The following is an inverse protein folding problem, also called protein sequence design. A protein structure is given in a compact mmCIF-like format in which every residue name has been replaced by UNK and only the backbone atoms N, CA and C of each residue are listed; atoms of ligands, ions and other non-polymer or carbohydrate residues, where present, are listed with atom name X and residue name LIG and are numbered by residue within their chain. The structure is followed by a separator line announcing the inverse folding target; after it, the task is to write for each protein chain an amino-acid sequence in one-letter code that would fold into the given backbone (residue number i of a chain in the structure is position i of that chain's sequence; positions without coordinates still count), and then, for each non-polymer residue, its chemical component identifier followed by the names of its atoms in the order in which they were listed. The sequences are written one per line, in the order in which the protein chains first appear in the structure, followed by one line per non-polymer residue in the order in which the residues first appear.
data_IF_411162141707
#
_entry.id   IF_411162141707
#
_cell.length_a   1.000
_cell.length_b   1.000
_cell.length_c   1.000
_cell.angle_alpha   90.00
_cell.angle_beta   90.00
_cell.angle_gamma   90.00
#
_symmetry.space_group_name_H-M   'P 1'
#
loop_
_entity.id
_entity.type
_entity.pdbx_description
1 polymer ?
#
# COMPACT_ATOMS: atom_id res chain seq x y z
N UNK A 1 -2.26 -12.91 -7.60
CA UNK A 1 -1.26 -12.46 -8.71
C UNK A 1 0.33 -12.39 -8.12
N UNK A 2 0.10 -11.34 -6.81
CA UNK A 2 1.38 -11.54 -6.05
C UNK A 2 2.18 -12.07 -5.80
N UNK A 3 1.49 -13.60 -5.18
CA UNK A 3 1.53 -14.93 -4.68
C UNK A 3 2.58 -15.46 -5.81
N UNK A 4 2.00 -15.60 -7.01
CA UNK A 4 2.98 -16.26 -8.02
C UNK A 4 3.86 -15.50 -8.87
N UNK A 5 3.59 -13.99 -9.01
CA UNK A 5 5.01 -13.39 -8.51
C UNK A 5 6.35 -13.48 -7.89
N UNK A 6 6.04 -13.81 -6.11
CA UNK A 6 7.04 -14.07 -4.94
C UNK A 6 7.33 -15.80 -5.21
N UNK A 7 6.68 -16.61 -5.84
CA UNK A 7 7.17 -17.94 -6.56
C UNK A 7 8.30 -17.86 -6.92
N UNK A 8 7.52 -17.53 -8.46
CA UNK A 8 8.42 -17.14 -9.69
C UNK A 8 10.14 -16.30 -9.29
N UNK A 9 10.03 -15.27 -8.66
CA UNK A 9 10.73 -14.59 -8.41
C UNK A 9 11.92 -15.22 -7.10
N UNK A 10 11.13 -16.24 -6.17
CA UNK A 10 11.67 -16.60 -5.18
C UNK A 10 12.97 -18.27 -6.21
N UNK A 11 11.85 -18.93 -7.02
CA UNK A 11 12.40 -19.69 -8.18
C UNK A 11 13.45 -19.30 -8.72
N UNK A 12 13.91 -17.91 -9.36
CA UNK A 12 14.65 -17.84 -10.52
C UNK A 12 15.42 -16.96 -9.48
N UNK A 13 15.46 -16.42 -8.16
CA UNK A 13 16.51 -16.05 -7.19
C UNK A 13 17.37 -17.53 -6.86
N UNK A 14 17.05 -18.77 -6.66
CA UNK A 14 17.42 -19.88 -6.37
C UNK A 14 18.12 -20.21 -7.52
N UNK A 15 17.47 -20.57 -8.48
CA UNK A 15 18.09 -21.02 -10.10
C UNK A 15 19.19 -20.03 -10.59
N UNK A 16 19.48 -19.01 -10.29
CA UNK A 16 20.28 -17.65 -10.26
C UNK A 16 21.47 -18.30 -9.47
N UNK A 17 21.44 -18.62 -8.22
CA UNK A 17 22.52 -18.60 -7.02
C UNK A 17 23.50 -17.30 -7.41
N UNK A 18 24.45 -17.15 -6.88
CA UNK A 18 25.41 -15.93 -6.72
C UNK A 18 25.26 -15.33 -5.59
N UNK A 19 24.86 -15.92 -4.61
CA UNK A 19 24.71 -15.49 -3.11
C UNK A 19 25.81 -14.79 -2.69
N UNK A 20 25.55 -13.52 -2.20
CA UNK A 20 26.59 -12.48 -1.62
C UNK A 20 26.05 -12.34 -0.47
N UNK A 21 26.77 -11.64 0.66
CA UNK A 21 26.58 -10.92 1.56
C UNK A 21 25.57 -9.37 1.13
N UNK A 22 26.20 -9.25 0.39
CA UNK A 22 25.67 -7.78 -0.21
C UNK A 22 24.35 -7.86 -0.63
N UNK A 23 23.86 -8.51 -1.01
CA UNK A 23 22.43 -9.31 -1.61
C UNK A 23 21.54 -8.80 0.17
N UNK A 24 22.09 -8.68 0.79
CA UNK A 24 20.86 -8.44 2.23
C UNK A 24 21.11 -7.30 2.05
N UNK A 25 21.72 -5.99 1.72
CA UNK A 25 21.34 -4.62 1.52
C UNK A 25 20.27 -4.47 0.99
N UNK A 26 19.47 -4.76 0.24
CA UNK A 26 18.37 -4.91 -0.55
C UNK A 26 17.40 -5.27 0.37
N UNK A 27 16.75 -5.60 1.08
CA UNK A 27 16.02 -6.01 2.01
C UNK A 27 16.19 -5.53 2.75
N UNK A 28 17.18 -4.62 4.24
CA UNK A 28 17.58 -3.91 4.74
C UNK A 28 17.09 -2.67 4.62
N UNK A 29 17.66 -1.75 3.50
CA UNK A 29 16.97 -0.60 2.93
C UNK A 29 15.68 -1.23 2.40
N UNK A 30 14.98 -1.69 2.05
CA UNK A 30 13.76 -1.69 1.60
C UNK A 30 12.83 -2.12 3.22
N UNK A 31 13.25 -2.53 3.95
CA UNK A 31 12.36 -2.45 5.02
C UNK A 31 12.64 -0.94 5.64
N UNK A 32 13.56 -0.28 5.57
CA UNK A 32 13.95 0.94 6.07
C UNK A 32 12.61 2.02 5.47
N UNK A 33 13.06 2.32 4.11
CA UNK A 33 12.58 2.77 2.83
C UNK A 33 10.84 2.42 2.73
N UNK A 34 10.33 1.79 2.83
CA UNK A 34 9.10 0.86 2.54
C UNK A 34 7.90 1.40 3.36
N UNK A 35 8.20 2.05 4.47
CA UNK A 35 6.29 2.76 5.30
C UNK A 35 6.71 4.40 4.76
N UNK A 36 7.87 4.84 3.81
CA UNK A 36 7.82 5.97 3.14
C UNK A 36 7.75 5.66 2.02
N UNK A 37 7.86 4.72 0.82
CA UNK A 37 6.82 4.21 -0.18
C UNK A 37 5.76 4.29 0.16
N UNK A 38 5.47 3.17 0.85
CA UNK A 38 3.90 3.41 1.15
C UNK A 38 3.13 4.51 1.53
N UNK A 39 3.29 5.39 2.46
CA UNK A 39 2.89 6.93 2.97
C UNK A 39 2.89 7.49 1.23
N UNK A 40 3.82 7.51 0.18
CA UNK A 40 3.86 8.34 -0.69
C UNK A 40 3.11 7.66 -2.06
N UNK A 41 2.68 6.54 -1.92
CA UNK A 41 1.50 5.86 -2.90
C UNK A 41 0.48 6.12 -1.92
N UNK A 42 0.11 5.93 -0.71
CA UNK A 42 -1.30 6.56 0.12
C UNK A 42 -1.77 7.55 -0.49
N UNK A 43 -1.02 8.68 0.07
CA UNK A 43 -1.00 10.00 -0.20
C UNK A 43 -1.23 10.36 -1.55
N UNK A 44 -0.22 10.22 -2.44
CA UNK A 44 0.00 10.86 -3.81
C UNK A 44 -0.81 10.02 -4.86
N UNK A 45 -1.27 9.13 -4.71
CA UNK A 45 -1.83 7.85 -5.72
C UNK A 45 -3.14 7.47 -4.98
N UNK A 46 -3.57 7.31 -3.95
CA UNK A 46 -4.53 6.91 -3.75
C UNK A 46 -5.99 7.86 -3.34
N UNK A 47 -5.26 8.95 -2.09
CA UNK A 47 -5.59 10.02 -1.92
C UNK A 47 -6.01 11.14 -3.31
N UNK A 48 -5.27 10.56 -4.54
CA UNK A 48 -5.86 11.72 -5.37
C UNK A 48 -6.99 12.02 -5.14
N UNK A 49 -7.50 13.10 -5.61
CA UNK A 49 -8.73 13.76 -6.05
C UNK A 49 -8.58 14.08 -7.40
N UNK A 50 -9.88 13.41 -8.32
CA UNK A 50 -9.70 13.73 -9.45
C UNK A 50 -9.94 15.01 -9.74
N UNK A 51 -9.29 15.02 -11.27
CA UNK A 51 -9.31 16.55 -11.51
C UNK A 51 -9.84 16.18 -13.33
N UNK A 52 -10.87 17.45 -13.42
CA UNK A 52 -10.93 17.34 -14.69
C UNK A 52 -10.74 18.81 -15.52
N UNK A 53 -10.17 18.51 -16.98
CA UNK A 53 -9.54 18.98 -17.77
C UNK A 53 -10.61 19.15 -19.18
N UNK A 54 -11.31 20.32 -19.25
CA UNK A 54 -12.12 20.22 -20.26
C UNK A 54 -13.31 19.22 -20.37
N UNK A 55 -13.31 18.52 -21.16
CA UNK A 55 -14.26 16.96 -21.41
C UNK A 55 -13.55 15.71 -20.50
N UNK A 56 -12.45 15.71 -20.35
CA UNK A 56 -11.91 14.66 -19.74
C UNK A 56 -11.58 14.38 -17.99
N UNK A 57 -11.97 13.86 -17.50
CA UNK A 57 -11.61 13.27 -16.29
C UNK A 57 -10.37 12.71 -16.00
N UNK A 58 -9.64 12.76 -15.09
CA UNK A 58 -8.29 12.36 -14.77
C UNK A 58 -8.50 11.86 -13.27
N UNK A 59 -9.14 10.05 -12.91
CA UNK A 59 -9.29 9.54 -12.11
C UNK A 59 -8.63 8.28 -11.95
N UNK A 60 -7.43 8.66 -11.70
CA UNK A 60 -6.47 6.62 -11.34
C UNK A 60 -7.89 5.94 -10.78
N UNK A 61 -7.25 4.65 -11.48
CA UNK A 61 -8.18 3.59 -11.18
C UNK A 61 -7.94 3.28 -9.43
N UNK A 62 -6.42 2.96 -9.04
CA UNK A 62 -6.64 2.94 -7.84
C UNK A 62 -6.85 3.90 -6.61
N UNK A 63 -7.05 4.74 -7.08
CA UNK A 63 -7.52 6.84 -6.54
C UNK A 63 -9.07 5.96 -6.67
N UNK A 64 -9.95 5.47 -7.28
CA UNK A 64 -10.88 5.71 -7.51
C UNK A 64 -11.38 3.96 -7.15
N UNK A 65 -10.75 2.83 -6.62
CA UNK A 65 -10.60 2.02 -6.12
C UNK A 65 -10.76 1.64 -4.21
N UNK A 66 -9.52 2.92 -4.11
CA UNK A 66 -9.13 3.31 -2.74
C UNK A 66 -10.46 4.40 -2.46
N UNK A 67 -11.15 5.28 -3.20
CA UNK A 67 -12.51 6.11 -2.48
C UNK A 67 -13.54 4.82 -2.00
N UNK A 68 -13.44 4.09 -2.89
CA UNK A 68 -14.82 2.84 -2.84
C UNK A 68 -14.41 2.48 -1.70
N UNK A 69 -13.04 1.79 -1.22
CA UNK A 69 -12.83 1.63 -0.31
C UNK A 69 -12.93 2.18 1.12
N UNK A 70 -12.43 3.64 1.21
CA UNK A 70 -13.33 3.93 2.18
C UNK A 70 -14.74 4.29 2.62
N UNK A 71 -15.63 3.94 1.51
CA UNK A 71 -16.77 4.03 1.79
C UNK A 71 -17.36 2.30 2.47
N UNK A 72 -16.98 1.33 1.76
CA UNK A 72 -17.12 -0.05 1.99
C UNK A 72 -15.76 -0.71 2.50
N UNK A 73 -15.29 -0.16 3.58
CA UNK A 73 -13.66 -0.67 4.21
C UNK A 73 -14.06 -2.19 4.74
N UNK A 74 -15.22 -3.17 4.71
CA UNK A 74 -15.07 -4.64 4.57
C UNK A 74 -15.60 -4.71 3.41
N UNK A 75 -15.61 -4.63 2.57
CA UNK A 75 -16.03 -5.29 1.00
C UNK A 75 -14.38 -6.11 0.43
N UNK A 76 -14.11 -7.70 0.69
CA UNK A 76 -12.94 -8.00 0.62
C UNK A 76 -12.32 -7.31 -1.23
N UNK A 77 -13.34 -7.36 -1.75
CA UNK A 77 -12.60 -6.98 -3.78
C UNK A 77 -11.92 -5.58 -3.42
N UNK A 78 -12.36 -4.76 -2.51
CA UNK A 78 -11.17 -3.38 -2.88
C UNK A 78 -10.74 -3.41 -1.88
N UNK A 79 -10.20 -4.60 -0.86
CA UNK A 79 -8.77 -4.32 0.17
C UNK A 79 -7.52 -4.71 -0.45
N UNK A 80 -7.86 -5.86 -1.66
CA UNK A 80 -6.52 -5.71 -2.02
C UNK A 80 -6.27 -4.83 -3.51
N UNK A 81 -4.83 -4.79 -4.09
CA UNK A 81 -4.37 -4.68 -5.21
C UNK A 81 -5.29 -4.59 -6.20
N UNK A 82 -6.42 -3.83 -7.57
CA UNK A 82 -6.50 -4.26 -8.50
C UNK A 82 -5.72 -4.82 -8.74
N UNK A 83 -5.98 -6.10 -9.82
CA UNK A 83 -5.76 -6.99 -10.47
C UNK A 83 -5.18 -6.26 -11.90
N UNK A 84 -5.77 -5.48 -12.41
CA UNK A 84 -5.87 -4.73 -13.39
C UNK A 84 -4.51 -3.41 -13.16
N UNK A 85 -4.72 -3.12 -11.96
CA UNK A 85 -2.99 -2.29 -12.19
C UNK A 85 -1.83 -3.40 -11.39
N UNK A 86 -2.07 -4.39 -11.41
CA UNK A 86 -1.24 -5.15 -11.46
C UNK A 86 -0.21 -5.50 -13.22
N UNK A 87 -1.18 -5.28 -13.61
CA UNK A 87 -0.57 -5.65 -15.32
C UNK A 87 0.24 -4.11 -15.56
N UNK A 88 0.40 -3.05 -15.10
CA UNK A 88 1.61 -2.42 -15.10
C UNK A 88 2.68 -1.92 -14.24
N UNK A 89 2.05 -2.34 -12.53
CA UNK A 89 2.97 -2.72 -11.55
C UNK A 89 3.93 -3.66 -11.29
N UNK A 90 3.97 -4.75 -11.99
CA UNK A 90 4.54 -5.90 -12.00
C UNK A 90 5.69 -6.04 -13.33
N UNK A 91 5.37 -5.48 -14.30
CA UNK A 91 6.48 -5.14 -15.28
C UNK A 91 7.29 -3.79 -14.83
N UNK A 92 6.92 -2.46 -14.12
CA UNK A 92 7.74 -1.75 -13.48
C UNK A 92 8.56 -2.52 -12.59
N UNK A 93 8.13 -3.36 -11.67
CA UNK A 93 9.03 -3.76 -10.67
C UNK A 93 9.95 -4.62 -11.39
N UNK A 94 9.31 -5.47 -12.36
CA UNK A 94 10.64 -6.37 -13.26
C UNK A 94 12.15 -5.15 -13.69
N UNK A 95 11.10 -4.23 -14.53
CA UNK A 95 12.22 -3.23 -14.76
C UNK A 95 13.44 -2.49 -13.83
N UNK A 96 12.78 -2.09 -12.83
CA UNK A 96 13.77 -1.99 -11.91
C UNK A 96 14.63 -2.56 -11.62
N UNK A 97 13.93 -3.94 -10.96
CA UNK A 97 14.86 -5.23 -10.59
C UNK A 97 16.12 -5.77 -11.83
N UNK A 98 15.63 -5.26 -12.91
CA UNK A 98 16.90 -5.66 -13.96
C UNK A 98 17.88 -4.49 -14.47
N UNK A 99 17.20 -2.89 -14.08
CA UNK A 99 18.11 -2.02 -14.13
C UNK A 99 18.17 -1.03 -13.38
N UNK A 100 18.23 -1.36 -12.13
CA UNK A 100 18.44 -0.61 -11.10
C UNK A 100 19.83 -1.23 -10.39
N UNK A 101 19.75 -2.41 -10.01
CA UNK A 101 21.16 -3.23 -9.63
C UNK A 101 22.44 -3.66 -10.31
N UNK A 102 23.05 -3.60 -10.09
CA UNK A 102 24.41 -4.03 -10.93
C UNK A 102 24.57 -5.67 -10.95
N UNK A 103 23.98 -6.74 -10.34
CA UNK A 103 23.57 -7.75 -10.62
C UNK A 103 22.11 -8.49 -10.72
N UNK A 104 22.12 -9.19 -11.48
CA UNK A 104 21.13 -10.18 -11.46
C UNK A 104 20.42 -11.03 -10.33
N UNK A 105 21.58 -11.30 -9.57
CA UNK A 105 20.81 -11.87 -7.92
C UNK A 105 20.57 -10.52 -7.36
N UNK A 106 20.65 -9.41 -7.22
CA UNK A 106 20.79 -8.58 -6.34
C UNK A 106 18.99 -7.75 -7.03
N UNK A 107 18.42 -7.60 -7.94
CA UNK A 107 17.29 -7.33 -8.75
C UNK A 107 16.54 -8.48 -8.49
N UNK A 108 16.91 -9.84 -8.70
CA UNK A 108 15.92 -11.16 -8.27
C UNK A 108 15.83 -10.94 -6.25
N UNK A 109 16.39 -10.31 -6.08
CA UNK A 109 16.36 -10.62 -3.90
C UNK A 109 15.18 -9.34 -4.09
N UNK A 110 15.42 -7.91 -5.15
CA UNK A 110 14.56 -6.84 -4.74
C UNK A 110 13.24 -7.65 -5.18
N UNK A 111 12.94 -8.21 -6.20
CA UNK A 111 11.83 -8.77 -6.76
C UNK A 111 10.88 -9.67 -5.46
N UNK A 112 12.08 -10.63 -4.67
CA UNK A 112 11.50 -11.25 -3.66
C UNK A 112 11.30 -10.58 -2.47
N UNK A 113 12.21 -9.24 -2.00
CA UNK A 113 11.57 -8.80 -1.15
C UNK A 113 10.15 -7.49 -1.24
N UNK A 114 10.32 -7.01 -2.71
CA UNK A 114 8.89 -6.05 -3.14
C UNK A 114 7.49 -6.87 -3.04
N UNK A 115 7.33 -8.64 -3.66
CA UNK A 115 6.48 -8.97 -3.84
C UNK A 115 6.32 -9.82 -2.12
N UNK A 116 7.17 -9.46 -1.30
CA UNK A 116 6.82 -10.30 0.35
C UNK A 116 6.57 -9.05 1.04
N UNK A 117 6.93 -7.95 0.89
CA UNK A 117 6.39 -6.43 1.47
C UNK A 117 4.49 -6.41 0.60
N UNK A 118 4.63 -6.61 -0.01
CA UNK A 118 3.02 -6.37 -1.10
C UNK A 118 2.59 -7.27 -0.97
N UNK A 119 2.67 -8.52 -0.43
CA UNK A 119 1.64 -9.85 -0.20
C UNK A 119 1.46 -9.05 1.60
N UNK A 120 2.48 -9.24 2.33
CA UNK A 120 2.28 -8.28 3.98
C UNK A 120 1.54 -7.35 4.19
N UNK A 121 1.63 -6.00 3.11
CA UNK A 121 0.31 -5.22 2.98
C UNK A 121 -0.63 -5.74 3.15
N UNK A 122 -1.37 -6.43 1.84
CA UNK A 122 -2.24 -6.60 1.14
C UNK A 122 -2.95 -7.92 2.33
N UNK A 123 -2.39 -8.72 3.18
CA UNK A 123 -2.67 -9.19 4.31
C UNK A 123 -3.19 -8.58 5.90
N UNK A 124 -2.05 -7.54 5.86
CA UNK A 124 -2.30 -6.69 7.27
C UNK A 124 -3.38 -5.80 6.92
N UNK A 125 -3.81 -4.99 5.93
CA UNK A 125 -4.69 -4.08 5.54
C UNK A 125 -6.14 -4.97 5.28
N UNK A 126 -6.03 -6.34 4.95
CA UNK A 126 -7.39 -7.39 4.76
C UNK A 126 -7.42 -7.81 6.24
N UNK A 127 -6.60 -8.01 7.08
CA UNK A 127 -6.81 -8.75 8.75
C UNK A 127 -7.48 -7.55 9.31
N UNK A 128 -6.86 -5.57 9.38
CA UNK A 128 -7.46 -4.60 9.66
C UNK A 128 -9.15 -4.65 9.56
N UNK A 129 -9.51 -4.58 8.43
CA UNK A 129 -10.87 -4.85 8.60
C UNK A 129 -11.83 -5.94 8.54
N UNK A 130 -11.39 -6.90 8.84
CA UNK A 130 -11.90 -7.77 9.33
C UNK A 130 -12.55 -7.99 10.70
N UNK A 131 -13.34 -9.05 11.71
CA UNK A 131 -13.73 -9.06 12.50
C UNK A 131 -12.50 -9.88 13.60
N UNK A 132 -11.35 -10.07 12.77
CA UNK A 132 -10.18 -10.42 13.50
C UNK A 132 -9.52 -9.50 14.78
N UNK A 133 -9.61 -9.98 16.07
CA UNK A 133 -8.76 -8.58 17.42
C UNK A 133 -7.57 -9.02 17.41
N UNK A 134 -6.91 -7.76 17.12
CA UNK A 134 -6.19 -7.72 17.61
C UNK A 134 -4.72 -7.97 18.63
N UNK A 135 -4.39 -9.71 18.70
CA UNK A 135 -3.98 -10.56 19.32
C UNK A 135 -2.39 -10.13 19.97
N UNK A 136 -1.61 -9.25 19.18
CA UNK A 136 -0.34 -8.63 19.85
C UNK A 136 -0.49 -7.22 19.55
N UNK A 137 0.33 -6.76 20.30
CA UNK A 137 0.58 -5.04 20.61
C UNK A 137 1.04 -4.31 19.59
N UNK A 138 1.73 -5.06 18.58
CA UNK A 138 2.40 -4.67 17.03
C UNK A 138 1.33 -4.17 16.64
N UNK A 139 0.46 -5.43 16.19
CA UNK A 139 -0.66 -5.88 14.97
C UNK A 139 -1.80 -4.70 16.45
N UNK A 140 -2.11 -4.14 16.42
CA UNK A 140 -2.73 -3.59 17.43
C UNK A 140 -2.51 -2.25 17.52
N UNK A 141 -1.51 -1.77 17.23
CA UNK A 141 -0.68 0.03 17.03
C UNK A 141 -1.64 -0.22 15.27
N UNK A 142 -0.71 -0.91 14.89
CA UNK A 142 -1.04 -0.80 12.90
C UNK A 142 -2.52 -0.90 13.26
N UNK A 143 -3.35 -1.53 13.40
CA UNK A 143 -4.43 -1.61 13.12
C UNK A 143 -5.57 -0.50 13.94
N UNK A 144 -5.12 -0.02 14.96
CA UNK A 144 -5.47 1.23 15.72
C UNK A 144 -5.73 2.47 14.57
N UNK A 145 -4.22 2.75 14.02
CA UNK A 145 -3.82 3.72 13.07
C UNK A 145 -4.50 3.68 11.74
N UNK A 146 -4.42 2.60 10.80
CA UNK A 146 -5.36 2.44 10.05
C UNK A 146 -6.71 2.42 10.02
N UNK A 147 -7.54 1.93 11.56
CA UNK A 147 -8.83 2.51 11.34
C UNK A 147 -9.10 3.99 12.13
N UNK A 148 -8.16 4.84 12.55
CA UNK A 148 -7.87 5.96 12.77
C UNK A 148 -8.09 6.92 11.27
N UNK A 149 -7.36 6.44 10.78
CA UNK A 149 -7.36 6.61 9.16
C UNK A 149 -8.38 6.86 8.65
N UNK A 150 -9.60 5.50 8.65
CA UNK A 150 -10.48 5.41 7.46
C UNK A 150 -11.76 5.64 8.47
N UNK A 151 -11.88 6.17 10.37
CA UNK A 151 -12.79 6.56 10.58
C UNK A 151 -13.09 7.61 11.39
N UNK A 152 -11.90 8.41 11.64
CA UNK A 152 -11.62 9.35 12.26
C UNK A 152 -11.38 10.69 11.49
N UNK A 153 -10.15 10.53 10.72
CA UNK A 153 -9.80 11.51 9.51
C UNK A 153 -8.84 11.06 8.81
N UNK A 154 -9.30 10.82 7.34
CA UNK A 154 -8.25 10.72 6.26
C UNK A 154 -7.65 11.36 6.02
N UNK A 155 -6.53 12.47 6.40
CA UNK A 155 -5.60 13.11 6.55
C UNK A 155 -4.63 12.94 7.03
N UNK A 156 -4.23 12.01 7.72
CA UNK A 156 -3.70 11.16 8.81
C UNK A 156 -3.11 9.96 9.05
N UNK A 157 -2.15 9.14 9.89
CA UNK A 157 -2.33 7.67 9.75
C UNK A 157 -2.38 6.85 8.12
N UNK A 158 -1.42 7.34 7.59
CA UNK A 158 -1.44 6.51 5.88
C UNK A 158 -0.80 5.22 6.37
N UNK A 159 0.32 4.95 7.54
CA UNK A 159 1.04 3.75 7.16
C UNK A 159 -0.13 2.75 7.61
N UNK A 160 -0.53 1.43 7.48
CA UNK A 160 -0.97 0.18 7.44
C UNK A 160 -0.07 -1.01 7.60
N UNK A 161 1.20 -0.95 7.13
CA UNK A 161 2.15 -2.26 7.21
C UNK A 161 2.97 -1.61 8.81
N UNK A 162 3.30 -0.10 8.85
CA UNK A 162 3.96 0.08 10.01
C UNK A 162 2.95 0.88 11.17
N UNK A 163 3.29 1.10 12.28
CA UNK A 163 2.45 1.77 13.82
C UNK A 163 2.98 3.57 13.26
N UNK A 164 2.96 4.10 11.99
CA UNK A 164 3.20 5.04 11.97
C UNK A 164 4.43 5.50 11.56
N UNK A 165 5.99 4.97 10.97
CA UNK A 165 6.81 4.94 10.81
C UNK A 165 7.23 6.72 10.42
N UNK A 166 6.72 6.29 8.64
CA UNK A 166 6.94 7.19 7.71
C UNK A 166 5.61 8.66 8.20
N UNK A 167 4.75 8.57 9.13
CA UNK A 167 3.53 9.57 9.50
C UNK A 167 4.38 10.19 10.71
N UNK A 168 4.99 9.58 11.57
CA UNK A 168 5.91 10.46 12.55
C UNK A 168 6.98 11.12 11.86
N UNK A 169 7.80 10.73 10.93
CA UNK A 169 8.71 11.58 10.36
C UNK A 169 8.15 13.01 9.40
N UNK A 170 7.05 12.46 8.87
CA UNK A 170 6.43 13.54 7.97
C UNK A 170 5.51 14.37 8.60
N UNK A 171 5.25 14.05 9.71
CA UNK A 171 4.16 15.12 10.60
C UNK A 171 2.82 14.83 10.27
N UNK A 172 2.39 13.61 9.85
CA UNK A 172 0.82 12.94 10.06
C UNK A 172 0.55 11.97 10.86
N UNK A 173 1.38 11.90 11.98
CA UNK A 173 1.02 11.16 13.39
C UNK A 173 0.51 12.13 14.26
N UNK A 174 -0.43 12.68 14.42
CA UNK A 174 -1.21 13.95 15.65
C UNK A 174 -1.79 12.57 16.50
N UNK A 175 -1.68 13.34 17.77
CA UNK A 175 -2.17 12.91 19.11
C UNK A 175 -4.39 12.69 18.29
N UNK A 176 -4.86 11.48 18.62
CA UNK A 176 -5.72 11.22 17.93
C UNK A 176 -6.84 11.97 19.02
N UNK A 177 -6.58 12.23 20.14
CA UNK A 177 -7.65 12.78 21.10
C UNK A 177 -7.80 14.34 20.71
N UNK A 178 -6.76 15.11 20.03
CA UNK A 178 -6.68 16.33 19.37
C UNK A 178 -7.46 16.76 17.85
N UNK A 179 -7.82 15.91 17.46
CA UNK A 179 -7.82 15.66 16.15
C UNK A 179 -9.28 15.31 15.97
N UNK A 180 -10.13 16.60 15.06
CA UNK A 180 -11.54 16.25 15.10
C UNK A 180 -11.87 14.94 13.95
N UNK A 181 -13.16 14.72 14.18
CA UNK A 181 -13.98 13.63 13.10
C UNK A 181 -14.14 14.66 11.76
N UNK A 182 -12.82 14.05 10.74
CA UNK A 182 -13.13 14.61 9.17
C UNK A 182 -14.73 14.16 8.80
N UNK A 183 -15.64 14.78 8.44
CA UNK A 183 -17.02 14.73 7.43
C UNK A 183 -16.42 13.95 6.00
N UNK A 184 -15.44 13.58 5.51
CA UNK A 184 -15.13 13.19 4.18
C UNK A 184 -13.90 11.85 5.02
N UNK A 185 -13.76 11.40 5.56
CA UNK A 185 -13.36 10.03 6.33
C UNK A 185 -13.51 8.49 5.62
N UNK A 186 -15.29 8.64 5.36
CA UNK A 186 -15.80 7.38 4.75
C UNK A 186 -16.48 7.64 2.89
N UNK A 187 -16.13 9.26 2.76
CA UNK A 187 -16.10 9.35 1.39
C UNK A 187 -15.25 10.30 1.00
N UNK A 188 -14.13 10.13 0.68
CA UNK A 188 -13.11 10.87 0.66
C UNK A 188 -13.24 12.20 -0.86
N UNK A 189 -13.29 13.18 -0.82
CA UNK A 189 -13.54 14.64 -1.13
C UNK A 189 -15.07 14.97 -1.31
N UNK A 190 -15.18 14.42 -0.64
CA UNK A 190 -17.15 14.69 -0.19
C UNK A 190 -17.67 14.44 -2.30
N UNK A 191 -17.18 13.73 -2.65
CA UNK A 191 -17.82 13.27 -4.01
C UNK A 191 -19.23 12.92 -3.56
N UNK A 192 -20.08 13.12 -4.42
CA UNK A 192 -21.57 12.89 -4.90
C UNK A 192 -21.90 11.56 -5.23
N UNK A 193 -22.13 10.93 -4.31
CA UNK A 193 -22.91 9.16 -4.74
C UNK A 193 -23.37 8.99 -6.27
N UNK A 194 -22.52 9.14 -7.29
CA UNK A 194 -22.89 9.15 -8.85
C UNK A 194 -23.62 7.86 -8.60
N UNK A 195 -24.42 7.37 -8.79
CA UNK A 195 -25.26 6.04 -9.18
C UNK A 195 -25.00 6.23 -10.62
N UNK A 196 -23.93 4.83 -10.30
CA UNK A 196 -23.06 4.74 -11.89
C UNK A 196 -24.14 3.32 -12.45
N UNK A 197 -24.93 3.69 -13.28
CA UNK A 197 -24.57 2.32 -14.24
C UNK A 197 -24.36 1.15 -14.01
N UNK A 198 -25.22 0.30 -13.58
CA UNK A 198 -24.76 -1.58 -13.60
C UNK A 198 -24.29 -1.97 -15.03
#
# INVERSE_FOLDING_TARGET
MLSATLAAAVGARIAVGDWQLTDAVVPVVMVALFPFFEWVVHVFILHWRPKTFGPLTLDPLLAREHRAHHRDPRKIALIFIPWKALLWVLPLAVGVALLAFPRLGMGLTFLVSIATFGLAYEWTHYLIHTDYKPKTRLYRAVWRNHRQHHFKNEHYWFTVTSSGTADRVLGTYPDPAKVENSPTAKNLHAEAVSAAAG
#
